data_IF_401288172619
#
_entry.id   IF_401288172619
#
_cell.length_a   1.000
_cell.length_b   1.000
_cell.length_c   1.000
_cell.angle_alpha   90.00
_cell.angle_beta   90.00
_cell.angle_gamma   90.00
#
_symmetry.space_group_name_H-M   'P 1'
#
loop_
_entity.id
_entity.type
_entity.pdbx_description
1 polymer ?
#
# COMPACT_ATOMS: atom_id res chain seq x y z
N UNK A 1 12.20 -18.22 8.81
CA UNK A 1 12.01 -18.02 7.68
C UNK A 1 11.27 -17.31 7.18
N UNK A 2 11.41 -15.49 7.41
CA UNK A 2 11.30 -14.40 6.47
C UNK A 2 10.32 -14.84 5.21
N UNK A 3 9.03 -14.96 4.81
CA UNK A 3 8.94 -15.03 3.59
C UNK A 3 9.25 -13.88 2.54
N UNK A 4 9.16 -14.18 1.25
CA UNK A 4 9.97 -13.51 0.62
C UNK A 4 9.46 -11.88 0.09
N UNK A 5 8.63 -11.87 0.45
CA UNK A 5 7.81 -10.50 0.58
C UNK A 5 8.15 -9.78 1.42
N UNK A 6 8.62 -10.16 2.64
CA UNK A 6 8.92 -9.55 3.68
C UNK A 6 10.71 -8.70 3.47
N UNK A 7 11.43 -9.63 2.17
CA UNK A 7 12.70 -8.53 1.98
C UNK A 7 12.31 -7.33 1.29
N UNK A 8 11.29 -7.48 0.46
CA UNK A 8 10.77 -6.24 -0.78
C UNK A 8 9.90 -5.32 0.16
N UNK A 9 8.86 -5.67 1.11
CA UNK A 9 8.14 -4.89 1.58
C UNK A 9 8.57 -3.05 1.80
N UNK A 10 9.90 -3.20 2.50
CA UNK A 10 10.77 -2.20 2.70
C UNK A 10 11.36 -1.13 1.48
N UNK A 11 11.67 -1.40 0.74
CA UNK A 11 12.04 -1.10 -0.31
C UNK A 11 10.17 -0.46 -1.40
N UNK A 12 9.23 -1.19 -1.48
CA UNK A 12 8.20 -0.61 -1.44
C UNK A 12 7.55 0.18 -1.03
N UNK A 13 7.53 -0.05 0.42
CA UNK A 13 7.22 0.96 1.12
C UNK A 13 7.72 2.33 1.21
N UNK A 14 8.82 2.46 0.39
CA UNK A 14 9.44 3.69 -0.21
C UNK A 14 9.48 4.13 -1.11
N UNK A 15 8.55 3.45 -1.89
CA UNK A 15 8.79 3.52 -3.22
C UNK A 15 9.78 3.40 -4.42
N UNK A 16 10.71 2.47 -3.98
CA UNK A 16 12.03 2.38 -4.83
C UNK A 16 11.88 0.88 -5.68
N UNK A 17 10.78 0.25 -4.84
CA UNK A 17 10.49 -1.08 -5.93
C UNK A 17 9.00 -0.94 -5.98
N UNK A 18 8.08 -1.42 -6.97
CA UNK A 18 6.73 -2.15 -7.01
C UNK A 18 6.47 -2.94 -6.41
N UNK A 19 5.50 -2.90 -6.10
CA UNK A 19 4.85 -4.01 -5.30
C UNK A 19 4.87 -5.62 -5.99
N UNK A 20 5.60 -6.89 -6.21
CA UNK A 20 5.66 -8.06 -6.64
C UNK A 20 4.24 -9.21 -5.98
N UNK A 21 4.32 -8.25 -5.12
CA UNK A 21 2.91 -9.36 -4.13
C UNK A 21 1.69 -8.44 -4.28
N UNK A 22 0.29 -9.13 -3.95
CA UNK A 22 -0.64 -8.56 -4.24
C UNK A 22 -1.01 -7.84 -2.46
N UNK A 23 -1.98 -7.57 -2.27
CA UNK A 23 -2.27 -6.21 -1.27
C UNK A 23 -3.03 -7.56 0.11
N UNK A 24 -3.38 -9.04 -0.63
CA UNK A 24 -3.74 -10.06 0.05
C UNK A 24 -2.80 -10.46 0.82
N UNK A 25 -1.67 -10.94 -0.09
CA UNK A 25 -0.13 -11.50 0.11
C UNK A 25 0.40 -10.63 1.42
N UNK A 26 0.66 -9.47 1.47
CA UNK A 26 1.29 -8.47 2.22
C UNK A 26 0.31 -8.33 3.43
N UNK A 27 -0.87 -8.42 3.61
CA UNK A 27 -2.06 -8.68 4.53
C UNK A 27 -1.79 -10.10 4.86
N UNK A 28 -1.62 -10.93 4.78
CA UNK A 28 -1.08 -12.28 5.51
C UNK A 28 0.13 -12.50 5.77
N UNK A 29 0.92 -11.48 5.04
CA UNK A 29 2.52 -11.41 5.91
C UNK A 29 2.38 -10.99 7.43
N UNK A 30 1.64 -9.56 7.10
CA UNK A 30 1.23 -8.75 8.03
C UNK A 30 0.79 -9.62 9.39
N UNK A 31 -0.27 -10.11 9.14
CA UNK A 31 -0.72 -11.04 10.04
C UNK A 31 0.01 -12.18 10.59
N UNK A 32 0.62 -12.61 9.75
CA UNK A 32 1.91 -13.78 10.66
C UNK A 32 2.99 -13.13 11.17
N UNK A 33 3.50 -11.65 10.86
CA UNK A 33 4.01 -11.15 11.68
C UNK A 33 3.79 -11.09 13.11
N UNK A 34 2.17 -10.57 12.89
CA UNK A 34 1.67 -9.75 14.42
C UNK A 34 1.19 -11.78 15.23
N UNK A 35 1.01 -12.84 14.72
CA UNK A 35 0.60 -13.97 15.03
C UNK A 35 2.14 -14.40 16.43
N UNK A 36 3.28 -14.49 14.86
CA UNK A 36 4.91 -14.68 15.85
C UNK A 36 5.36 -13.98 17.06
N UNK A 37 4.72 -12.32 17.27
CA UNK A 37 4.87 -11.25 18.09
C UNK A 37 3.81 -11.81 19.18
N UNK A 38 2.80 -12.69 19.07
CA UNK A 38 1.85 -12.93 20.10
C UNK A 38 2.34 -13.28 21.55
N UNK A 39 2.07 -13.09 22.39
CA UNK A 39 2.38 -13.23 23.99
C UNK A 39 0.94 -14.25 24.25
N UNK A 40 1.86 -15.66 25.16
CA UNK A 40 0.76 -16.59 25.27
C UNK A 40 -0.13 -16.64 25.65
N UNK A 41 -1.25 -17.11 24.94
CA UNK A 41 -2.66 -17.11 25.30
C UNK A 41 -3.47 -15.50 24.71
N UNK A 42 -2.69 -14.67 24.23
CA UNK A 42 -3.21 -13.26 23.00
C UNK A 42 -3.64 -13.71 22.00
N UNK A 43 -4.76 -13.54 21.56
CA UNK A 43 -5.71 -14.02 20.30
C UNK A 43 -4.61 -12.47 19.32
N UNK A 44 -4.99 -13.27 18.24
CA UNK A 44 -3.83 -12.61 16.88
C UNK A 44 -4.50 -11.27 16.80
N UNK A 45 -5.76 -10.57 16.73
CA UNK A 45 -6.30 -9.66 16.73
C UNK A 45 -5.89 -8.59 17.35
N UNK A 46 -5.68 -9.19 18.55
CA UNK A 46 -5.02 -8.22 20.09
C UNK A 46 -3.67 -8.25 19.58
N UNK A 47 -2.72 -8.88 19.63
CA UNK A 47 -1.69 -8.75 18.64
C UNK A 47 -1.51 -8.18 18.20
N UNK A 48 -2.41 -7.96 16.95
CA UNK A 48 -2.41 -7.32 15.79
C UNK A 48 -2.73 -5.47 16.51
N UNK A 49 -3.75 -5.27 17.12
CA UNK A 49 -3.92 -4.24 17.59
C UNK A 49 -3.11 -3.37 18.23
N UNK A 50 -1.84 -4.47 18.95
CA UNK A 50 -1.12 -3.54 20.45
C UNK A 50 0.55 -3.46 18.95
N UNK A 51 0.65 -4.23 18.32
CA UNK A 51 1.59 -4.05 17.73
C UNK A 51 1.58 -2.83 16.53
N UNK A 52 0.11 -2.58 15.70
CA UNK A 52 -0.16 -1.41 14.79
C UNK A 52 0.08 -0.19 15.09
N UNK A 53 0.67 0.18 16.59
CA UNK A 53 1.29 0.91 16.16
C UNK A 53 2.65 1.39 16.68
N UNK A 54 3.45 0.39 17.27
CA UNK A 54 4.83 -0.24 17.84
C UNK A 54 6.10 -0.87 16.79
N UNK A 55 5.33 -1.05 15.99
CA UNK A 55 5.74 -2.45 15.06
C UNK A 55 6.30 -1.65 13.49
N UNK A 56 7.62 -1.17 13.35
CA UNK A 56 7.58 -0.96 12.24
C UNK A 56 7.70 -2.10 11.24
N UNK A 57 7.80 -2.80 11.78
CA UNK A 57 7.75 -4.25 10.96
C UNK A 57 6.03 -4.51 10.43
N UNK A 58 5.11 -4.32 11.10
CA UNK A 58 3.63 -4.18 10.74
C UNK A 58 3.36 -3.00 10.14
N UNK A 59 4.10 -1.79 10.16
CA UNK A 59 3.63 -0.33 9.37
C UNK A 59 4.46 -0.42 7.93
N UNK A 60 5.68 -1.29 8.34
CA UNK A 60 6.33 -1.82 6.58
C UNK A 60 5.44 -2.40 5.71
N UNK A 61 4.40 -3.68 6.72
CA UNK A 61 3.83 -4.74 5.24
C UNK A 61 2.76 -3.67 5.19
N UNK A 62 1.93 -3.04 6.02
CA UNK A 62 0.85 -2.28 6.17
C UNK A 62 0.78 -1.41 5.05
N UNK A 63 2.30 -0.93 4.71
CA UNK A 63 2.52 0.42 3.42
C UNK A 63 2.54 -0.14 2.33
N UNK A 64 3.49 -1.59 2.49
CA UNK A 64 3.29 -1.91 0.95
C UNK A 64 2.17 -2.86 0.38
N UNK A 65 1.29 -3.07 1.10
CA UNK A 65 0.27 -3.83 1.25
C UNK A 65 -1.09 -2.52 0.64
N UNK A 66 -0.73 -1.52 1.09
CA UNK A 66 -1.63 -0.05 0.38
C UNK A 66 -1.14 0.19 -1.15
N UNK A 67 0.06 0.38 -0.82
CA UNK A 67 0.93 0.60 -2.55
C UNK A 67 0.46 -1.09 -3.64
N UNK A 68 0.16 -2.11 -3.01
CA UNK A 68 -0.13 -2.97 -3.82
C UNK A 68 -1.52 -2.22 -4.19
N UNK A 69 -2.67 -2.27 -3.55
CA UNK A 69 -3.80 -1.89 -3.63
C UNK A 69 -4.56 -1.08 -4.36
N UNK A 70 -2.87 0.28 -3.93
CA UNK A 70 -3.45 1.33 -4.91
C UNK A 70 -3.03 1.01 -6.75
N UNK A 71 -2.27 -0.10 -6.48
CA UNK A 71 -1.86 -0.31 -8.36
C UNK A 71 -3.09 -1.85 -8.54
N UNK A 72 -3.83 -2.08 -7.85
CA UNK A 72 -4.88 -3.61 -8.19
C UNK A 72 -6.08 -2.56 -9.17
N UNK A 73 -6.63 -3.44 -9.26
CA UNK A 73 -8.50 -3.14 -10.04
C UNK A 73 -9.50 -2.44 -9.63
N UNK A 74 -9.12 -1.97 -8.13
CA UNK A 74 -10.05 -0.53 -7.58
C UNK A 74 -9.33 0.60 -7.05
N UNK A 75 -7.69 0.22 -7.30
CA UNK A 75 -7.38 1.41 -7.16
C UNK A 75 -7.37 2.56 -5.80
N UNK A 76 -7.56 1.99 -4.95
CA UNK A 76 -7.94 1.98 -3.90
C UNK A 76 -6.74 2.39 -2.53
N UNK A 77 -6.67 4.17 -2.08
CA UNK A 77 -5.35 4.43 -1.31
C UNK A 77 -5.49 4.52 0.25
N UNK A 78 -6.82 4.18 0.14
CA UNK A 78 -7.61 4.55 1.63
C UNK A 78 -6.59 3.55 2.70
N UNK A 79 -6.30 2.38 2.63
CA UNK A 79 -5.26 1.28 3.38
C UNK A 79 -3.62 2.00 3.39
N UNK A 80 -3.46 2.09 2.42
CA UNK A 80 -2.48 3.32 2.44
C UNK A 80 -2.01 4.08 3.23
N UNK A 81 -3.05 5.32 2.92
CA UNK A 81 -3.00 6.91 4.07
C UNK A 81 -3.61 6.21 5.69
N UNK A 82 -3.98 5.01 5.97
CA UNK A 82 -4.01 4.84 7.28
C UNK A 82 -3.01 4.36 7.69
N UNK A 83 -2.46 3.40 6.65
CA UNK A 83 -0.97 3.14 7.29
C UNK A 83 -0.16 3.63 7.52
N UNK A 84 -0.29 4.98 6.87
CA UNK A 84 0.69 6.03 6.91
C UNK A 84 0.65 6.90 8.49
N UNK A 85 -0.68 6.92 8.97
CA UNK A 85 -0.95 7.53 9.87
C UNK A 85 -2.26 9.14 9.76
N UNK A 86 -2.47 8.99 8.59
CA UNK A 86 -3.82 9.94 8.15
C UNK A 86 -5.17 9.19 8.48
N UNK A 87 -5.47 10.35 8.91
CA UNK A 87 -7.11 9.65 9.34
C UNK A 87 -8.24 10.38 8.08
N UNK A 88 -9.10 9.96 7.86
CA UNK A 88 -10.53 10.57 7.48
C UNK A 88 -10.72 11.82 7.61
N UNK A 89 -11.35 13.03 7.07
CA UNK A 89 -11.58 14.36 6.97
C UNK A 89 -9.84 15.21 7.55
N UNK A 90 -8.73 14.88 8.14
CA UNK A 90 -7.42 15.17 7.98
C UNK A 90 -7.38 15.91 6.12
N UNK A 91 -7.15 17.29 6.07
CA UNK A 91 -6.56 17.71 5.00
C UNK A 91 -5.74 17.05 4.01
N UNK A 92 -5.05 16.15 4.86
CA UNK A 92 -3.78 15.55 4.16
C UNK A 92 -4.34 14.55 3.59
N UNK A 93 -4.99 13.61 4.23
CA UNK A 93 -6.15 12.48 3.80
C UNK A 93 -6.64 12.38 2.47
N UNK A 94 -7.90 13.82 2.44
CA UNK A 94 -8.85 14.13 1.64
C UNK A 94 -8.01 14.71 0.26
N UNK A 95 -6.86 15.35 0.38
CA UNK A 95 -5.81 15.66 -0.63
C UNK A 95 -5.03 14.65 -1.29
N UNK A 96 -4.23 13.56 -0.48
CA UNK A 96 -4.30 12.77 -1.21
C UNK A 96 -4.96 11.40 -1.60
N UNK A 97 -6.39 11.53 -1.58
CA UNK A 97 -7.22 10.67 -1.89
C UNK A 97 -7.84 11.22 -3.43
N UNK A 98 -8.42 12.81 -3.33
CA UNK A 98 -8.56 13.34 -4.39
C UNK A 98 -7.08 13.43 -5.61
N UNK A 99 -6.23 13.58 -5.46
CA UNK A 99 -4.83 13.50 -6.02
C UNK A 99 -5.05 12.34 -7.00
N UNK A 100 -5.27 11.26 -6.22
CA UNK A 100 -5.18 10.08 -6.93
C UNK A 100 -5.99 9.41 -7.79
N UNK A 101 -7.59 10.31 -7.33
CA UNK A 101 -8.37 9.93 -7.83
C UNK A 101 -8.53 10.83 -9.44
N UNK A 102 -8.13 11.95 -9.16
CA UNK A 102 -7.86 12.21 -10.71
C UNK A 102 -6.68 12.17 -11.17
N UNK A 103 -5.58 11.19 -11.22
CA UNK A 103 -5.03 10.40 -11.87
C UNK A 103 -5.25 9.21 -12.58
N UNK A 104 -6.22 8.60 -11.99
CA UNK A 104 -7.35 7.62 -12.20
C UNK A 104 -8.14 7.69 -13.17
N UNK A 105 -8.57 9.43 -13.33
CA UNK A 105 -9.92 9.29 -14.35
C UNK A 105 -8.86 9.68 -15.61
N UNK A 106 -7.63 10.63 -15.42
CA UNK A 106 -6.82 11.02 -16.54
C UNK A 106 -5.95 9.61 -17.10
N UNK A 107 -5.72 8.26 -16.32
CA UNK A 107 -5.69 7.40 -16.58
C UNK A 107 -6.55 6.40 -17.58
N UNK A 108 -7.35 6.46 -16.80
CA UNK A 108 -8.65 5.80 -18.05
C UNK A 108 -8.59 5.68 -19.37
N UNK A 109 -8.28 6.82 -20.39
CA UNK A 109 -7.88 6.77 -21.29
C UNK A 109 -7.00 6.20 -21.95
N UNK A 110 -6.15 5.89 -21.30
CA UNK A 110 -4.45 5.05 -21.19
C UNK A 110 -4.81 4.17 -21.47
N UNK A 111 -5.68 3.36 -21.23
CA UNK A 111 -6.08 1.53 -20.47
C UNK A 111 -5.80 1.13 -22.01
N UNK A 112 -4.72 0.17 -22.00
CA UNK A 112 -4.83 -0.37 -23.43
C UNK A 112 -5.68 -1.74 -23.21
N UNK A 113 -5.89 -2.85 -24.49
CA UNK A 113 -6.99 -3.64 -24.45
C UNK A 113 -6.37 -4.62 -23.79
N UNK A 114 -7.40 -5.60 -22.98
CA UNK A 114 -7.41 -6.39 -21.62
C UNK A 114 -6.50 -6.08 -20.54
N UNK A 115 -5.75 -4.60 -20.80
CA UNK A 115 -5.10 -3.69 -19.35
C UNK A 115 -6.57 -3.78 -18.02
N UNK A 116 -6.26 -4.42 -17.38
CA UNK A 116 -6.83 -3.52 -16.08
C UNK A 116 -6.29 -2.16 -15.70
N UNK A 117 -7.44 -1.78 -14.70
CA UNK A 117 -7.47 -0.19 -14.63
C UNK A 117 -5.96 -0.19 -13.98
N UNK A 118 -5.59 -1.08 -12.65
CA UNK A 118 -3.64 -1.58 -12.25
C UNK A 118 -3.06 -1.59 -12.87
N UNK A 119 -3.34 -2.61 -13.73
CA UNK A 119 -2.02 -2.31 -14.68
C UNK A 119 -1.52 -1.12 -15.80
N UNK A 120 -2.83 -0.61 -16.10
CA UNK A 120 -2.68 0.67 -16.44
C UNK A 120 -1.39 2.04 -15.55
N UNK A 121 -2.61 1.76 -14.46
CA UNK A 121 -1.88 2.61 -13.47
C UNK A 121 -0.40 2.66 -13.21
N UNK A 122 -0.11 0.84 -12.89
CA UNK A 122 1.61 0.41 -12.84
C UNK A 122 2.48 0.80 -14.23
N UNK A 123 2.21 1.14 -15.30
CA UNK A 123 2.82 1.37 -16.47
C UNK A 123 2.68 3.07 -16.28
N UNK A 124 1.65 3.33 -15.98
CA UNK A 124 1.96 4.97 -16.28
C UNK A 124 2.83 5.08 -15.30
N UNK A 125 2.99 4.87 -13.91
CA UNK A 125 3.80 5.07 -12.74
C UNK A 125 5.16 4.69 -13.13
N UNK A 126 5.72 3.99 -14.09
CA UNK A 126 6.68 3.17 -14.31
C UNK A 126 7.18 3.97 -15.14
N UNK A 127 6.46 4.91 -16.34
CA UNK A 127 7.09 5.19 -17.46
C UNK A 127 6.89 6.88 -17.65
N UNK A 128 5.48 7.08 -16.95
CA UNK A 128 5.22 8.81 -16.64
C UNK A 128 6.05 9.50 -15.55
N UNK A 129 6.60 10.34 -15.63
CA UNK A 129 7.24 11.28 -14.80
C UNK A 129 6.38 11.95 -13.76
N UNK A 130 5.06 12.89 -14.58
CA UNK A 130 4.08 13.07 -13.43
C UNK A 130 3.46 12.09 -12.79
N UNK A 131 3.03 11.23 -13.35
CA UNK A 131 2.15 9.79 -12.69
C UNK A 131 3.11 9.09 -11.68
N UNK A 132 4.07 9.16 -11.76
CA UNK A 132 5.27 9.03 -10.86
C UNK A 132 5.74 10.05 -9.73
N UNK A 133 5.54 11.04 -9.99
CA UNK A 133 5.13 12.18 -8.82
C UNK A 133 3.93 12.13 -7.89
N UNK A 134 3.02 12.14 -8.85
CA UNK A 134 1.31 11.82 -8.09
C UNK A 134 1.98 10.36 -6.61
N UNK A 135 2.25 9.37 -7.33
CA UNK A 135 2.41 8.38 -6.70
C UNK A 135 3.07 8.85 -5.51
N UNK A 136 4.69 9.18 -5.71
CA UNK A 136 5.38 9.78 -4.47
C UNK A 136 4.69 10.51 -3.74
N UNK A 137 3.78 11.71 -4.34
CA UNK A 137 3.22 12.37 -3.33
C UNK A 137 2.49 11.83 -2.42
N UNK A 138 1.27 11.02 -2.65
CA UNK A 138 0.56 9.87 -2.09
C UNK A 138 0.96 9.01 -1.16
N UNK A 139 2.18 8.50 -1.06
CA UNK A 139 2.81 7.43 -0.39
C UNK A 139 3.70 8.20 0.24
N UNK A 140 3.86 9.44 -0.14
CA UNK A 140 5.31 9.85 1.03
C UNK A 140 4.68 10.39 2.54
N UNK A 141 5.16 9.74 3.95
CA UNK A 141 4.75 9.78 5.07
C UNK A 141 5.03 11.95 5.45
#
# INVERSE_FOLDING_TARGET
MNGPLWNTALDVSRGSRMPEGTSAEYGLAEASWAERCSKPGEAPHDAHARLASSSIALRTLRVAGGIARMLEGDCDPTQLLRGLGFAPGEFQFEARTRTWADLIELARPSRRDAETLGDTMRRLVDHNTSARCTFFYVISP
#
